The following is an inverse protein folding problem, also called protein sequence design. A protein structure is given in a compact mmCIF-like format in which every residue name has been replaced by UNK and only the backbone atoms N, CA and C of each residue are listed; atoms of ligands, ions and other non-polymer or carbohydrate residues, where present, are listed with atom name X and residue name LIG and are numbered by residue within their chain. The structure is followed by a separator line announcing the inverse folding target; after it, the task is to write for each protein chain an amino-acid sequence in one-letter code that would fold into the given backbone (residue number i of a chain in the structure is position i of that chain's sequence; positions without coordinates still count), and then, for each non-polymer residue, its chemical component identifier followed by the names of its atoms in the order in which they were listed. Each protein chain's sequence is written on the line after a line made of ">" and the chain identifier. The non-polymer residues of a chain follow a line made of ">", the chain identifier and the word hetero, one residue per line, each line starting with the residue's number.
data_IF_695756759393
#
_entry.id   IF_695756759393
#
_cell.length_a   1.000
_cell.length_b   1.000
_cell.length_c   1.000
_cell.angle_alpha   90.00
_cell.angle_beta   90.00
_cell.angle_gamma   90.00
#
_symmetry.space_group_name_H-M   'P 1'
#
loop_
_entity.id
_entity.type
_entity.pdbx_description
1 polymer ?
#
# COMPACT_ATOMS: atom_id res chain seq x y z
N UNK A 1 41.23 15.53 6.17
CA UNK A 1 41.06 14.10 6.84
C UNK A 1 40.28 13.34 5.88
N UNK A 2 40.62 13.11 5.11
CA UNK A 2 40.15 11.67 4.12
C UNK A 2 40.41 10.38 4.67
N UNK A 3 39.49 9.47 5.33
CA UNK A 3 39.59 8.23 5.75
C UNK A 3 39.19 7.39 4.82
N UNK A 4 39.78 6.46 3.44
CA UNK A 4 40.11 5.61 2.74
C UNK A 4 40.11 4.51 3.74
N UNK A 5 39.05 3.28 3.38
CA UNK A 5 39.41 1.87 4.08
C UNK A 5 39.96 1.72 2.85
N UNK A 6 41.27 1.11 3.34
CA UNK A 6 42.06 0.30 2.89
C UNK A 6 41.54 -1.70 3.23
N UNK A 7 41.58 -2.50 2.79
CA UNK A 7 41.34 -3.49 2.84
C UNK A 7 42.92 -4.50 3.07
N UNK A 8 43.06 -5.03 4.18
CA UNK A 8 44.24 -6.13 4.37
C UNK A 8 43.50 -7.41 4.15
N UNK A 9 44.53 -7.48 3.15
CA UNK A 9 44.69 -9.96 2.77
C UNK A 9 45.49 -9.98 3.52
N UNK A 10 45.00 -11.35 4.24
CA UNK A 10 45.79 -12.60 5.09
C UNK A 10 45.75 -13.01 4.30
N UNK A 11 46.81 -13.83 3.33
CA UNK A 11 47.37 -14.70 3.10
C UNK A 11 46.88 -16.18 3.45
N UNK A 12 46.47 -17.11 3.17
CA UNK A 12 45.93 -18.33 4.11
C UNK A 12 46.01 -19.36 2.58
N UNK A 13 46.97 -20.38 2.72
CA UNK A 13 47.25 -21.37 1.44
C UNK A 13 46.14 -22.69 1.89
N UNK A 14 44.80 -22.45 0.85
CA UNK A 14 44.10 -23.43 0.78
C UNK A 14 43.54 -23.35 -0.80
N UNK A 15 43.51 -24.34 -1.28
CA UNK A 15 43.64 -24.48 -2.59
C UNK A 15 42.33 -23.91 -3.43
N UNK A 16 41.60 -23.26 -4.21
CA UNK A 16 40.76 -22.12 -5.10
C UNK A 16 39.34 -22.88 -5.44
N UNK A 17 38.74 -23.30 -4.26
CA UNK A 17 37.20 -23.55 -4.75
C UNK A 17 36.75 -22.35 -5.09
N UNK A 18 36.57 -22.71 -6.55
CA UNK A 18 35.93 -21.93 -7.40
C UNK A 18 34.63 -21.35 -6.33
N UNK A 19 34.30 -20.18 -6.11
CA UNK A 19 33.28 -19.45 -5.52
C UNK A 19 32.33 -19.19 -6.73
N UNK A 20 31.51 -20.60 -6.83
CA UNK A 20 30.41 -20.19 -7.44
C UNK A 20 29.45 -19.39 -7.54
N UNK A 21 28.84 -18.77 -8.62
CA UNK A 21 28.44 -17.84 -9.07
C UNK A 21 27.59 -17.13 -7.78
N UNK A 22 27.31 -15.94 -6.92
CA UNK A 22 26.87 -16.01 -5.78
C UNK A 22 25.61 -15.12 -6.50
N UNK A 23 24.02 -16.45 -6.39
CA UNK A 23 23.20 -16.16 -6.87
C UNK A 23 22.57 -15.27 -6.64
N UNK A 24 22.13 -14.00 -7.35
CA UNK A 24 21.22 -12.74 -7.31
C UNK A 24 19.64 -12.77 -7.76
N UNK A 25 19.10 -12.08 -6.42
CA UNK A 25 17.83 -11.86 -7.08
C UNK A 25 17.06 -10.41 -6.79
N UNK A 26 15.92 -10.60 -7.53
CA UNK A 26 15.34 -9.04 -7.63
C UNK A 26 13.80 -9.65 -6.93
N UNK A 27 12.92 -8.12 -6.50
CA UNK A 27 11.87 -8.44 -5.94
C UNK A 27 10.85 -8.74 -6.42
N UNK A 28 9.58 -9.00 -6.15
CA UNK A 28 8.49 -9.32 -7.08
C UNK A 28 7.99 -7.89 -8.08
N UNK A 29 7.74 -8.76 -9.33
CA UNK A 29 7.16 -7.58 -10.80
C UNK A 29 8.82 -7.19 -10.84
N UNK A 30 10.11 -6.91 -10.64
CA UNK A 30 11.11 -6.62 -11.09
C UNK A 30 12.08 -7.64 -12.04
N UNK A 31 12.18 -7.11 -13.01
CA UNK A 31 13.58 -7.56 -13.99
C UNK A 31 14.92 -8.09 -13.81
N UNK A 32 15.30 -8.75 -13.66
CA UNK A 32 17.18 -8.86 -13.42
C UNK A 32 18.00 -8.73 -14.67
N UNK A 33 18.66 -8.23 -14.55
CA UNK A 33 19.68 -7.97 -15.75
C UNK A 33 20.95 -7.79 -14.87
N UNK A 34 21.95 -8.72 -14.67
CA UNK A 34 22.76 -8.61 -14.40
C UNK A 34 23.06 -8.34 -13.06
N UNK A 35 23.27 -7.27 -12.10
CA UNK A 35 23.42 -6.73 -10.81
C UNK A 35 22.18 -5.64 -10.34
N UNK A 36 21.93 -5.54 -12.03
CA UNK A 36 20.08 -4.55 -11.55
C UNK A 36 19.14 -5.01 -11.58
N UNK A 37 18.48 -4.46 -10.75
CA UNK A 37 16.70 -4.79 -10.64
C UNK A 37 16.30 -3.57 -11.82
N UNK A 38 15.50 -3.83 -12.90
CA UNK A 38 14.54 -2.92 -13.37
C UNK A 38 13.02 -3.18 -13.38
N UNK A 39 12.06 -1.97 -13.26
CA UNK A 39 11.00 -2.18 -13.09
C UNK A 39 10.30 -1.29 -14.15
N UNK A 40 9.90 -1.14 -14.91
CA UNK A 40 9.09 -0.06 -16.13
C UNK A 40 7.37 0.22 -15.54
N UNK A 41 7.38 1.52 -15.71
CA UNK A 41 6.04 2.03 -14.99
C UNK A 41 5.01 3.09 -16.38
N UNK A 42 4.17 2.64 -16.61
CA UNK A 42 3.25 2.55 -17.97
C UNK A 42 2.56 4.33 -17.50
N UNK A 43 2.78 4.62 -16.52
CA UNK A 43 2.39 5.76 -16.25
C UNK A 43 2.67 7.11 -16.42
N UNK A 44 2.12 8.15 -17.09
CA UNK A 44 3.39 8.95 -16.89
C UNK A 44 3.25 10.51 -16.32
N UNK A 45 4.24 10.82 -16.50
CA UNK A 45 5.41 11.16 -15.31
C UNK A 45 5.89 12.48 -15.79
N UNK A 46 6.22 13.67 -15.30
CA UNK A 46 7.61 14.52 -15.52
C UNK A 46 8.52 14.06 -14.97
N UNK A 47 9.86 13.96 -15.60
CA UNK A 47 10.93 13.52 -15.38
C UNK A 47 11.19 13.76 -13.66
N UNK A 48 11.16 14.87 -13.37
CA UNK A 48 11.41 15.30 -11.58
C UNK A 48 10.24 14.47 -10.50
N UNK A 49 8.92 14.59 -11.23
CA UNK A 49 8.21 13.25 -10.83
C UNK A 49 8.33 11.62 -10.54
N UNK A 50 9.22 11.45 -11.70
CA UNK A 50 9.54 9.83 -12.05
C UNK A 50 10.25 9.83 -11.23
N UNK A 51 11.54 10.70 -10.95
CA UNK A 51 12.55 10.25 -10.34
C UNK A 51 12.41 9.98 -8.81
N UNK A 52 11.11 11.55 -8.20
CA UNK A 52 10.63 11.06 -6.79
C UNK A 52 9.71 9.94 -6.60
N UNK A 53 9.05 9.48 -7.42
CA UNK A 53 8.09 8.38 -7.17
C UNK A 53 9.25 6.59 -7.21
N UNK A 54 10.34 6.64 -8.39
CA UNK A 54 11.58 5.96 -7.52
C UNK A 54 12.08 6.30 -6.36
N UNK A 55 12.38 6.96 -5.91
CA UNK A 55 12.82 7.04 -4.91
C UNK A 55 12.50 6.70 -3.74
N UNK A 56 11.03 7.22 -3.51
CA UNK A 56 9.62 6.06 -2.96
C UNK A 56 9.90 4.88 -2.65
N UNK A 57 10.14 4.18 -3.45
CA UNK A 57 10.45 2.81 -3.62
C UNK A 57 12.07 2.51 -3.39
N UNK A 58 12.87 3.17 -2.62
CA UNK A 58 14.46 2.93 -2.60
C UNK A 58 14.71 2.29 -3.82
N UNK A 59 14.46 3.19 -5.41
CA UNK A 59 15.09 2.85 -6.23
C UNK A 59 15.52 4.30 -6.96
N UNK A 60 16.12 4.61 -8.12
CA UNK A 60 16.73 5.33 -8.80
C UNK A 60 16.20 5.45 -10.12
N UNK A 61 15.96 6.12 -11.31
CA UNK A 61 15.65 6.37 -12.36
C UNK A 61 16.67 5.70 -13.00
N UNK A 62 16.49 4.85 -14.36
CA UNK A 62 17.65 3.34 -14.93
C UNK A 62 18.77 4.26 -15.13
N UNK A 63 20.11 3.53 -14.83
CA UNK A 63 21.24 4.03 -15.34
C UNK A 63 21.77 3.06 -16.54
N UNK A 64 22.08 3.34 -17.77
CA UNK A 64 22.72 2.34 -18.68
C UNK A 64 23.84 2.70 -19.22
N UNK A 65 24.75 1.24 -18.61
CA UNK A 65 26.13 1.39 -19.05
C UNK A 65 26.72 0.56 -20.07
N UNK A 66 25.68 -0.01 -20.41
CA UNK A 66 25.92 -1.03 -21.50
C UNK A 66 25.00 -1.08 -22.71
N UNK A 67 25.63 -1.55 -23.99
CA UNK A 67 25.68 -1.55 -25.00
C UNK A 67 24.03 -3.00 -25.08
N UNK A 68 24.70 -3.73 -23.58
CA UNK A 68 23.26 -5.00 -23.71
C UNK A 68 22.17 -4.00 -22.68
N UNK A 69 22.33 -3.37 -21.78
CA UNK A 69 21.36 -2.78 -21.14
C UNK A 69 20.66 -1.69 -21.60
N UNK A 70 21.13 -1.22 -22.83
CA UNK A 70 20.09 -0.27 -23.43
C UNK A 70 19.40 -0.97 -24.40
N UNK A 71 20.06 -2.21 -25.10
CA UNK A 71 19.06 -2.71 -26.18
C UNK A 71 18.01 -3.49 -25.39
N UNK A 72 18.03 -4.05 -24.24
CA UNK A 72 17.11 -4.82 -23.33
C UNK A 72 16.25 -3.64 -23.04
N UNK A 73 16.37 -2.32 -22.52
CA UNK A 73 15.48 -1.32 -21.86
C UNK A 73 14.54 -1.20 -23.34
N UNK A 74 15.00 -0.97 -24.54
CA UNK A 74 14.47 -0.75 -25.28
C UNK A 74 13.43 -1.74 -25.63
N UNK A 75 13.94 -3.04 -25.81
CA UNK A 75 13.07 -4.31 -25.50
C UNK A 75 11.78 -4.40 -24.41
N UNK A 76 11.66 -4.25 -23.56
CA UNK A 76 10.87 -3.72 -21.90
C UNK A 76 9.86 -2.65 -22.37
N UNK A 77 10.17 -2.03 -23.36
CA UNK A 77 9.08 -0.79 -23.88
C UNK A 77 8.33 -1.23 -25.04
N UNK A 78 8.83 -2.44 -25.79
CA UNK A 78 8.34 -2.34 -27.02
C UNK A 78 7.20 -3.63 -27.10
N UNK A 79 5.73 -3.85 -26.69
CA UNK A 79 5.08 -4.83 -26.25
C UNK A 79 4.25 -5.07 -27.35
N UNK A 80 4.06 -6.11 -27.70
CA UNK A 80 2.95 -6.60 -28.76
C UNK A 80 1.81 -5.91 -28.50
N UNK A 81 0.92 -4.75 -29.34
CA UNK A 81 -0.55 -4.72 -29.13
C UNK A 81 -0.61 -3.24 -29.25
N UNK A 82 0.10 -2.09 -28.92
CA UNK A 82 0.15 -0.72 -28.48
C UNK A 82 0.62 -0.09 -29.87
N UNK A 83 0.70 0.39 -30.56
CA UNK A 83 0.79 1.75 -31.51
C UNK A 83 1.74 2.89 -31.65
N UNK A 84 1.88 2.96 -29.96
CA UNK A 84 2.76 3.73 -29.86
C UNK A 84 3.97 3.41 -29.60
N UNK A 85 5.07 4.14 -30.27
CA UNK A 85 6.88 3.85 -29.89
C UNK A 85 6.87 3.98 -28.62
N UNK A 86 6.41 3.29 -27.74
CA UNK A 86 6.80 3.81 -26.14
C UNK A 86 8.31 4.53 -25.59
N UNK A 87 8.42 5.75 -25.37
CA UNK A 87 9.97 6.35 -24.88
C UNK A 87 9.96 6.35 -23.62
N UNK A 88 10.98 6.12 -22.79
CA UNK A 88 10.58 6.19 -21.20
C UNK A 88 11.53 6.99 -21.00
N UNK A 89 11.47 8.10 -19.84
CA UNK A 89 12.83 8.69 -19.07
C UNK A 89 13.63 7.90 -18.25
N UNK A 90 15.11 8.32 -18.45
CA UNK A 90 16.12 7.61 -17.90
C UNK A 90 16.81 8.32 -17.11
N UNK A 91 17.95 8.09 -16.03
CA UNK A 91 18.04 8.48 -14.99
C UNK A 91 19.25 9.79 -15.16
N UNK A 92 19.65 10.02 -16.60
CA UNK A 92 20.58 10.97 -17.33
C UNK A 92 20.18 12.50 -17.30
N UNK A 93 20.65 13.51 -16.66
CA UNK A 93 20.20 14.69 -16.90
C UNK A 93 21.82 15.55 -17.29
N UNK A 94 21.58 16.25 -18.08
CA UNK A 94 22.39 17.48 -18.41
C UNK A 94 21.85 18.87 -16.97
N UNK A 95 23.32 18.72 -16.51
CA UNK A 95 23.18 20.20 -15.84
C UNK A 95 24.40 21.58 -16.26
N UNK A 96 23.73 22.74 -16.38
CA UNK A 96 25.17 23.55 -16.37
C UNK A 96 25.93 23.92 -15.73
N UNK A 97 27.30 23.89 -15.64
CA UNK A 97 28.25 24.02 -15.08
C UNK A 97 29.06 25.47 -15.76
N UNK A 98 30.35 25.94 -14.87
CA UNK A 98 30.70 27.22 -14.89
C UNK A 98 31.73 26.98 -15.95
N UNK A 99 32.10 25.72 -16.32
CA UNK A 99 32.98 25.31 -17.66
C UNK A 99 32.27 24.49 -18.33
N UNK A 100 30.52 24.76 -18.78
CA UNK A 100 30.31 24.29 -19.95
C UNK A 100 29.22 23.24 -19.64
N UNK A 101 29.05 21.88 -19.76
CA UNK A 101 27.51 21.04 -19.67
C UNK A 101 28.26 19.67 -18.91
N UNK A 102 27.91 19.61 -17.84
CA UNK A 102 28.11 18.38 -17.08
C UNK A 102 26.68 17.46 -17.45
N UNK A 103 26.62 16.09 -17.13
CA UNK A 103 25.85 14.79 -17.23
C UNK A 103 26.13 14.00 -15.98
N UNK A 104 24.80 14.21 -15.68
CA UNK A 104 24.82 13.53 -14.26
C UNK A 104 23.56 12.23 -14.11
N UNK A 105 23.58 10.99 -13.37
CA UNK A 105 22.82 10.49 -12.97
C UNK A 105 21.56 10.72 -12.11
N UNK A 106 20.89 10.29 -11.88
CA UNK A 106 19.77 10.32 -10.83
C UNK A 106 20.33 9.67 -9.47
N UNK A 107 21.04 8.85 -9.70
CA UNK A 107 22.24 7.99 -8.01
C UNK A 107 23.50 9.33 -7.51
N UNK A 108 23.72 10.09 -8.58
CA UNK A 108 24.45 11.30 -8.37
C UNK A 108 25.98 11.06 -9.02
N UNK A 109 26.13 9.52 -9.64
CA UNK A 109 27.41 9.33 -10.83
C UNK A 109 27.49 10.10 -11.88
N UNK A 110 28.74 10.88 -11.93
CA UNK A 110 28.79 12.34 -12.84
C UNK A 110 29.19 10.75 -14.24
N UNK A 111 28.13 11.12 -15.70
CA UNK A 111 28.74 10.62 -17.04
C UNK A 111 29.40 11.25 -17.60
N UNK A 112 30.19 10.87 -18.08
CA UNK A 112 31.65 11.15 -19.72
C UNK A 112 30.50 11.84 -20.85
N UNK A 113 30.65 12.91 -21.12
CA UNK A 113 29.59 13.69 -22.03
C UNK A 113 29.42 12.73 -23.43
N UNK A 114 30.84 11.99 -23.69
CA UNK A 114 31.30 11.29 -24.80
C UNK A 114 30.91 9.85 -24.79
N UNK A 115 30.03 9.55 -23.22
CA UNK A 115 30.12 8.03 -23.31
C UNK A 115 28.34 7.91 -23.20
N UNK A 116 27.51 7.60 -24.57
CA UNK A 116 25.89 7.29 -24.45
C UNK A 116 25.24 6.29 -25.68
N UNK A 117 24.31 5.76 -25.70
CA UNK A 117 23.88 5.96 -26.54
C UNK A 117 22.79 6.41 -27.33
N UNK A 118 23.43 7.81 -27.76
CA UNK A 118 22.59 8.99 -28.64
C UNK A 118 22.21 8.64 -29.70
N UNK A 119 20.98 9.39 -30.20
CA UNK A 119 20.63 9.48 -31.44
C UNK A 119 21.58 10.40 -31.97
N UNK A 120 21.20 10.52 -33.33
CA UNK A 120 22.24 11.46 -34.42
C UNK A 120 21.35 12.76 -34.21
N UNK A 121 22.81 13.74 -33.89
CA UNK A 121 22.39 15.11 -33.77
C UNK A 121 21.91 15.08 -32.02
N UNK A 122 22.04 14.74 -31.19
CA UNK A 122 21.53 14.49 -29.72
C UNK A 122 23.18 14.75 -29.34
N UNK A 123 23.80 15.08 -27.89
CA UNK A 123 22.16 15.89 -27.30
C UNK A 123 22.61 17.46 -27.71
N UNK A 124 21.29 17.74 -27.73
CA UNK A 124 20.51 19.23 -28.11
C UNK A 124 20.22 19.32 -26.98
N UNK A 125 20.98 20.52 -26.64
CA UNK A 125 20.93 21.15 -24.80
C UNK A 125 19.82 22.57 -25.67
N UNK A 126 19.30 22.54 -26.35
CA UNK A 126 17.97 23.73 -26.85
C UNK A 126 16.44 22.89 -26.46
N UNK A 127 16.89 21.42 -26.82
CA UNK A 127 15.45 21.01 -26.71
C UNK A 127 15.36 20.50 -25.15
N UNK A 128 16.18 20.73 -24.20
CA UNK A 128 16.04 20.51 -22.97
C UNK A 128 17.20 20.19 -22.00
N UNK A 129 16.91 19.26 -20.93
CA UNK A 129 18.44 19.05 -19.92
C UNK A 129 17.79 16.83 -19.52
N UNK A 130 16.43 16.84 -19.91
CA UNK A 130 16.27 15.78 -19.35
C UNK A 130 16.04 14.61 -20.41
N UNK A 131 16.99 13.25 -20.28
CA UNK A 131 17.22 12.03 -21.26
C UNK A 131 16.17 11.23 -21.23
N UNK A 132 15.25 10.87 -22.48
CA UNK A 132 14.82 9.68 -22.86
C UNK A 132 15.51 8.53 -23.36
N UNK A 133 14.80 7.50 -23.46
CA UNK A 133 15.07 6.31 -24.46
C UNK A 133 14.42 5.72 -24.79
N UNK A 134 14.46 5.33 -26.15
CA UNK A 134 13.54 4.32 -27.31
C UNK A 134 14.24 3.21 -27.57
N UNK A 135 15.37 3.62 -28.32
CA UNK A 135 16.37 2.59 -28.89
C UNK A 135 17.32 3.32 -28.61
N UNK A 136 17.64 4.88 -29.25
CA UNK A 136 18.89 5.20 -28.78
C UNK A 136 18.35 6.07 -27.71
N UNK A 137 19.14 7.17 -27.32
CA UNK A 137 18.90 8.37 -26.04
C UNK A 137 18.76 10.04 -26.96
N UNK A 138 18.00 10.78 -26.20
CA UNK A 138 17.74 11.61 -26.78
C UNK A 138 17.41 13.15 -25.71
N UNK A 139 17.89 14.18 -25.66
CA UNK A 139 17.60 15.58 -24.68
C UNK A 139 16.20 15.80 -24.79
N UNK A 140 15.33 15.91 -24.00
CA UNK A 140 14.01 16.45 -24.28
C UNK A 140 13.89 17.63 -22.83
N UNK A 141 12.61 18.32 -22.73
CA UNK A 141 11.91 19.17 -22.05
C UNK A 141 11.58 18.16 -20.54
N UNK A 142 11.83 18.44 -19.53
CA UNK A 142 11.92 17.84 -18.52
C UNK A 142 10.39 17.16 -18.16
N UNK A 143 9.57 18.78 -18.23
CA UNK A 143 8.20 18.78 -17.94
C UNK A 143 7.25 18.14 -18.68
N UNK A 144 7.51 16.82 -19.59
CA UNK A 144 7.09 16.39 -20.29
C UNK A 144 6.79 15.12 -19.67
N UNK A 145 5.03 14.73 -20.07
CA UNK A 145 4.93 13.26 -19.42
C UNK A 145 5.59 12.40 -19.71
N UNK A 146 5.78 11.61 -19.31
CA UNK A 146 6.13 9.89 -20.62
C UNK A 146 6.31 8.58 -19.09
N UNK A 147 6.41 7.34 -19.53
CA UNK A 147 6.57 6.69 -18.85
C UNK A 147 7.99 6.21 -18.05
N UNK A 148 8.73 5.76 -17.38
CA UNK A 148 9.77 5.94 -16.78
C UNK A 148 10.50 4.39 -16.26
N UNK A 149 11.68 4.44 -16.16
CA UNK A 149 11.77 2.75 -15.64
C UNK A 149 13.01 3.15 -14.51
N UNK A 150 12.75 2.39 -13.09
CA UNK A 150 13.23 2.45 -11.86
C UNK A 150 14.57 1.60 -11.97
N UNK A 151 15.71 1.73 -11.01
CA UNK A 151 16.29 0.45 -10.96
C UNK A 151 16.94 0.55 -9.39
N UNK A 152 17.33 -0.98 -9.24
CA UNK A 152 17.55 -0.99 -8.04
C UNK A 152 19.13 -1.69 -7.91
N UNK A 153 19.74 -2.19 -6.61
CA UNK A 153 21.07 -3.28 -6.97
C UNK A 153 19.72 -4.37 -6.51
N UNK A 154 20.24 -5.48 -7.26
CA UNK A 154 20.04 -7.10 -7.28
C UNK A 154 20.53 -7.53 -5.64
N UNK A 155 20.18 -8.20 -4.78
CA UNK A 155 20.75 -8.99 -3.89
C UNK A 155 20.70 -10.27 -3.93
N UNK A 156 21.26 -11.06 -2.74
CA UNK A 156 21.97 -12.43 -3.05
C UNK A 156 20.48 -13.41 -2.64
N UNK A 157 20.44 -14.55 -3.09
CA UNK A 157 18.86 -15.18 -2.78
C UNK A 157 19.00 -15.52 -1.26
N UNK A 158 17.84 -14.79 -0.78
CA UNK A 158 18.01 -14.81 0.61
C UNK A 158 17.96 -13.74 1.67
N UNK A 159 18.05 -12.77 0.84
CA UNK A 159 18.80 -11.73 1.33
C UNK A 159 16.81 -10.71 1.54
N UNK A 160 16.55 -10.05 2.21
CA UNK A 160 15.51 -8.66 2.65
C UNK A 160 15.64 -7.54 2.08
N UNK A 161 14.77 -7.16 0.95
CA UNK A 161 15.22 -5.83 0.89
C UNK A 161 14.60 -4.19 1.45
N UNK A 162 15.74 -3.65 1.46
CA UNK A 162 15.28 -2.60 2.61
C UNK A 162 14.43 -1.30 1.28
N UNK A 163 13.94 -0.63 1.75
CA UNK A 163 13.47 0.82 1.15
C UNK A 163 13.75 1.44 0.79
N UNK A 164 15.11 1.62 1.38
CA UNK A 164 16.36 2.53 1.76
C UNK A 164 17.37 2.32 0.02
N UNK A 165 17.09 0.99 -0.83
CA UNK A 165 17.70 0.30 -1.83
C UNK A 165 18.95 -0.22 -1.63
N UNK A 166 18.91 -0.88 -0.06
CA UNK A 166 19.77 -1.71 0.48
C UNK A 166 19.48 -2.86 0.74
N UNK A 167 20.45 -4.06 1.18
CA UNK A 167 19.86 -5.56 0.99
C UNK A 167 20.37 -5.85 2.85
N UNK A 168 19.78 -6.86 3.38
CA UNK A 168 20.39 -7.65 4.85
C UNK A 168 19.84 -9.03 4.16
N UNK A 169 20.58 -9.63 5.56
CA UNK A 169 20.25 -11.10 5.51
C UNK A 169 18.67 -11.78 5.82
N UNK A 170 17.71 -12.32 5.20
CA UNK A 170 16.48 -12.00 5.14
C UNK A 170 16.02 -12.68 7.06
N UNK A 171 17.43 -12.97 8.15
CA UNK A 171 17.33 -13.63 9.40
C UNK A 171 17.53 -12.35 10.06
N UNK A 172 17.93 -11.12 9.35
CA UNK A 172 17.91 -10.02 10.09
C UNK A 172 16.52 -8.64 9.99
N UNK A 173 15.57 -9.25 9.42
CA UNK A 173 14.35 -8.91 9.30
C UNK A 173 13.78 -9.42 10.77
N UNK A 174 13.13 -8.42 11.31
CA UNK A 174 12.43 -8.13 12.71
C UNK A 174 13.07 -9.20 13.28
N UNK A 175 14.35 -8.81 14.03
CA UNK A 175 15.40 -9.14 15.03
C UNK A 175 15.29 -8.33 15.61
N UNK A 176 14.72 -7.11 15.85
CA UNK A 176 14.83 -5.69 16.56
C UNK A 176 16.30 -4.99 16.66
N UNK A 177 17.20 -5.06 15.99
CA UNK A 177 17.47 -3.99 15.25
C UNK A 177 17.91 -3.75 14.34
N UNK A 178 18.02 -2.44 14.25
CA UNK A 178 17.91 -1.48 12.60
C UNK A 178 19.36 -2.29 11.56
N UNK A 179 18.80 -2.94 11.14
CA UNK A 179 20.19 -3.34 9.83
C UNK A 179 19.91 -2.54 8.92
N UNK A 180 18.56 -2.14 8.38
CA UNK A 180 18.38 -1.02 7.19
C UNK A 180 18.31 0.31 7.62
N UNK A 181 19.10 0.94 6.70
CA UNK A 181 18.93 2.41 7.15
C UNK A 181 18.49 3.10 7.45
N UNK A 182 16.99 2.97 6.74
CA UNK A 182 15.79 3.62 7.40
C UNK A 182 14.70 2.84 7.78
N UNK A 183 15.39 1.47 8.71
CA UNK A 183 14.23 0.79 9.74
C UNK A 183 13.53 -0.14 8.66
N UNK A 184 13.28 -0.36 8.35
CA UNK A 184 12.47 -1.12 6.94
C UNK A 184 12.61 -2.90 7.00
N UNK A 185 13.67 -2.84 7.46
CA UNK A 185 14.07 -4.17 7.82
C UNK A 185 12.76 -4.59 9.53
N UNK A 186 12.40 -3.57 10.09
CA UNK A 186 11.91 -3.90 11.59
C UNK A 186 10.04 -2.98 11.47
N UNK A 187 9.91 -3.00 10.25
CA UNK A 187 8.72 -2.50 9.86
C UNK A 187 7.58 -3.33 9.34
N UNK A 188 6.73 -3.66 9.47
CA UNK A 188 5.27 -4.66 9.50
C UNK A 188 5.83 -5.87 9.38
N UNK A 189 6.87 -6.36 10.78
CA UNK A 189 6.79 -7.52 11.22
C UNK A 189 5.67 -8.73 11.19
N UNK A 190 5.62 -9.93 10.70
CA UNK A 190 5.00 -10.46 11.46
C UNK A 190 5.26 -10.51 12.88
N UNK A 191 3.71 -10.49 13.39
CA UNK A 191 4.67 -10.03 14.77
C UNK A 191 4.80 -11.74 15.36
N UNK A 192 5.89 -11.93 16.04
CA UNK A 192 6.43 -13.26 16.47
C UNK A 192 4.55 -13.93 17.25
N UNK A 193 4.86 -15.32 16.81
CA UNK A 193 3.67 -16.50 16.90
C UNK A 193 3.32 -15.98 17.98
N UNK A 194 3.86 -15.82 19.20
CA UNK A 194 3.22 -15.47 20.58
C UNK A 194 2.62 -13.97 21.22
N UNK A 195 2.75 -13.25 19.82
CA UNK A 195 2.22 -11.76 20.19
C UNK A 195 0.75 -11.68 19.31
N UNK A 196 0.60 -12.59 18.54
CA UNK A 196 -0.76 -12.74 17.73
C UNK A 196 -1.81 -13.59 19.28
N UNK A 197 -1.88 -13.11 20.09
CA UNK A 197 -3.07 -13.52 20.94
C UNK A 197 -4.62 -13.39 20.60
N UNK A 198 -4.62 -12.20 19.46
CA UNK A 198 -6.09 -11.64 19.46
C UNK A 198 -6.63 -10.54 18.30
N UNK A 199 -5.57 -10.58 17.51
CA UNK A 199 -5.62 -9.98 16.17
C UNK A 199 -6.16 -10.55 14.91
N UNK A 200 -7.55 -10.34 14.70
CA UNK A 200 -8.59 -11.10 14.32
C UNK A 200 -9.44 -10.58 12.84
N UNK A 201 -9.06 -10.84 11.51
CA UNK A 201 -9.66 -10.38 10.53
C UNK A 201 -11.20 -11.95 10.02
N UNK A 202 -11.85 -11.33 10.00
CA UNK A 202 -13.22 -12.22 10.04
C UNK A 202 -14.12 -11.42 8.49
N UNK A 203 -14.15 -12.74 7.73
CA UNK A 203 -14.96 -12.09 6.76
C UNK A 203 -16.01 -12.90 6.19
N UNK A 204 -17.47 -12.42 5.79
CA UNK A 204 -18.43 -13.45 5.81
C UNK A 204 -19.78 -13.10 5.93
N UNK A 205 -21.13 -14.05 6.19
CA UNK A 205 -21.96 -13.53 6.69
C UNK A 205 -22.43 -13.93 7.96
N UNK A 206 -21.49 -14.31 8.82
CA UNK A 206 -21.64 -14.97 10.26
C UNK A 206 -20.19 -15.24 10.65
N UNK A 207 -19.93 -15.28 12.12
CA UNK A 207 -18.84 -15.77 12.58
C UNK A 207 -18.77 -15.85 13.90
N UNK A 208 -17.52 -16.59 14.95
CA UNK A 208 -17.58 -15.92 16.17
C UNK A 208 -16.49 -16.17 16.48
N UNK A 209 -15.65 -15.31 17.71
CA UNK A 209 -14.57 -14.97 18.25
C UNK A 209 -14.89 -14.95 19.89
N UNK A 210 -13.65 -14.70 20.89
CA UNK A 210 -13.88 -14.82 21.99
C UNK A 210 -11.76 -14.34 22.38
N UNK A 211 -12.43 -14.03 23.43
CA UNK A 211 -11.42 -13.23 24.44
C UNK A 211 -9.72 -14.70 24.19
N UNK A 212 -9.00 -14.10 24.45
CA UNK A 212 -7.49 -14.95 24.50
C UNK A 212 -8.14 -15.64 25.79
N UNK A 213 -7.77 -17.57 25.57
CA UNK A 213 -7.70 -18.74 26.09
C UNK A 213 -9.53 -18.79 26.78
N UNK A 214 -10.43 -18.11 26.09
CA UNK A 214 -11.70 -18.51 26.63
C UNK A 214 -12.13 -20.48 26.62
N UNK A 215 -12.74 -20.65 27.63
CA UNK A 215 -12.84 -20.13 28.93
C UNK A 215 -12.22 -19.68 30.41
N UNK A 216 -11.17 -20.34 30.23
CA UNK A 216 -10.10 -19.57 30.82
C UNK A 216 -9.98 -18.16 31.13
N UNK A 217 -9.72 -17.60 32.14
CA UNK A 217 -9.51 -16.14 32.02
C UNK A 217 -8.40 -16.16 31.45
N UNK A 218 -8.39 -14.46 31.25
CA UNK A 218 -7.41 -13.64 29.69
C UNK A 218 -6.33 -13.40 30.45
N UNK A 219 -5.70 -12.93 29.44
CA UNK A 219 -4.19 -12.39 30.12
C UNK A 219 -4.05 -10.67 30.56
N UNK A 220 -3.31 -10.48 31.66
CA UNK A 220 -2.77 -9.27 31.66
C UNK A 220 -2.60 -8.08 30.17
N UNK A 221 -2.51 -6.73 30.12
CA UNK A 221 -2.21 -6.12 29.32
C UNK A 221 -2.28 -6.33 27.79
N UNK A 222 -3.36 -6.98 27.38
CA UNK A 222 -3.85 -7.26 26.16
C UNK A 222 -4.39 -6.19 25.62
N UNK A 223 -4.34 -6.12 24.00
CA UNK A 223 -5.00 -5.01 23.23
C UNK A 223 -5.55 -5.73 22.20
N UNK A 224 -6.48 -6.66 22.16
CA UNK A 224 -7.01 -7.23 21.24
C UNK A 224 -7.85 -6.54 20.61
N UNK A 225 -8.10 -7.17 19.09
CA UNK A 225 -8.72 -6.03 18.24
C UNK A 225 -9.23 -7.11 16.60
N UNK A 226 -10.91 -7.12 17.30
CA UNK A 226 -11.52 -7.78 16.11
C UNK A 226 -11.69 -7.04 14.63
N UNK A 227 -12.05 -7.45 13.67
CA UNK A 227 -12.10 -6.17 12.11
C UNK A 227 -13.50 -7.64 11.43
N UNK A 228 -14.53 -7.08 11.45
CA UNK A 228 -15.53 -7.81 11.07
C UNK A 228 -15.69 -7.27 9.38
N UNK A 229 -15.92 -8.02 8.68
CA UNK A 229 -16.38 -7.82 7.69
C UNK A 229 -17.52 -8.24 6.85
N UNK A 230 -19.22 -7.80 6.87
CA UNK A 230 -19.98 -8.27 6.41
C UNK A 230 -20.13 -7.89 4.87
N UNK A 231 -20.71 -9.11 3.77
CA UNK A 231 -21.42 -8.30 2.57
C UNK A 231 -21.69 -7.31 2.34
N UNK A 232 -21.57 -6.18 1.20
CA UNK A 232 -22.50 -5.42 0.80
C UNK A 232 -24.21 -5.55 1.13
N UNK A 233 -24.33 -4.28 1.36
CA UNK A 233 -25.87 -4.15 2.00
C UNK A 233 -26.04 -5.21 3.00
N UNK A 234 -25.43 -5.13 3.60
CA UNK A 234 -25.92 -6.13 4.94
C UNK A 234 -25.18 -5.24 6.41
N UNK A 235 -25.73 -5.15 7.41
CA UNK A 235 -25.22 -4.75 8.58
C UNK A 235 -24.64 -5.88 9.62
N UNK A 236 -24.28 -5.59 10.64
CA UNK A 236 -23.17 -7.17 11.48
C UNK A 236 -24.51 -6.70 13.03
N UNK A 237 -25.16 -7.68 12.94
CA UNK A 237 -25.75 -7.96 14.59
C UNK A 237 -24.43 -8.71 15.07
N UNK A 238 -23.91 -8.06 16.36
CA UNK A 238 -23.28 -8.54 17.37
C UNK A 238 -23.88 -9.34 18.55
N UNK A 239 -23.65 -10.29 19.25
CA UNK A 239 -24.36 -10.92 20.61
C UNK A 239 -23.38 -11.14 21.21
N UNK A 240 -23.09 -10.92 22.08
CA UNK A 240 -22.44 -11.46 23.47
C UNK A 240 -22.94 -12.13 24.10
N UNK A 241 -23.01 -13.80 23.94
CA UNK A 241 -23.25 -14.45 24.93
C UNK A 241 -22.79 -14.52 26.49
N UNK A 242 -21.68 -14.55 26.63
CA UNK A 242 -20.98 -14.31 27.67
C UNK A 242 -19.85 -12.69 27.78
N UNK A 243 -19.81 -12.20 28.92
CA UNK A 243 -19.41 -11.00 29.29
C UNK A 243 -18.61 -11.02 30.23
N UNK A 244 -17.80 -11.36 30.79
CA UNK A 244 -17.01 -11.26 32.10
C UNK A 244 -15.63 -10.40 32.22
N UNK A 245 -15.58 -8.93 32.49
CA UNK A 245 -14.28 -8.45 32.76
C UNK A 245 -14.31 -7.71 33.83
N UNK A 246 -12.94 -7.21 33.96
CA UNK A 246 -13.27 -6.21 35.28
C UNK A 246 -14.19 -4.97 35.09
N UNK A 247 -14.59 -4.51 36.43
CA UNK A 247 -15.36 -3.34 35.93
C UNK A 247 -14.77 -2.59 35.92
N UNK A 248 -15.17 -1.57 34.95
CA UNK A 248 -14.76 -0.18 34.59
C UNK A 248 -13.62 0.23 34.45
N UNK A 249 -12.27 -0.64 34.38
CA UNK A 249 -11.06 -0.77 34.03
C UNK A 249 -10.55 -1.41 32.80
N UNK A 250 -11.18 -2.52 32.45
CA UNK A 250 -11.23 -3.57 31.50
C UNK A 250 -11.62 -3.03 30.63
N UNK A 251 -12.00 -2.86 29.43
CA UNK A 251 -12.87 -2.05 28.65
C UNK A 251 -12.72 -2.62 27.29
N UNK A 252 -14.26 -2.87 26.22
CA UNK A 252 -14.41 -3.36 25.52
C UNK A 252 -15.23 -2.35 24.50
N UNK A 253 -14.71 -1.68 23.32
CA UNK A 253 -14.94 -0.84 22.51
C UNK A 253 -15.52 -1.34 21.36
N UNK A 254 -16.82 -1.12 20.93
CA UNK A 254 -17.02 -1.26 19.42
C UNK A 254 -17.18 -0.11 18.57
N UNK A 255 -16.39 -0.08 17.49
CA UNK A 255 -16.25 0.82 16.79
C UNK A 255 -17.07 0.46 15.13
N UNK A 256 -18.64 1.28 15.68
CA UNK A 256 -19.21 0.48 14.29
C UNK A 256 -19.11 1.59 12.78
N UNK A 257 -17.77 1.99 12.55
CA UNK A 257 -18.14 2.37 11.06
C UNK A 257 -18.61 3.54 10.89
N UNK A 258 -19.56 4.27 11.70
CA UNK A 258 -20.39 4.97 11.64
C UNK A 258 -18.92 6.97 11.84
N UNK A 259 -20.14 7.48 11.54
CA UNK A 259 -19.70 9.25 12.68
C UNK A 259 -18.89 8.94 13.62
N UNK A 260 -17.63 9.91 13.90
CA UNK A 260 -16.75 8.93 15.63
C UNK A 260 -18.02 9.39 16.81
N UNK A 261 -19.01 9.83 16.53
CA UNK A 261 -19.59 10.03 17.85
C UNK A 261 -20.85 8.46 18.25
N UNK A 262 -20.95 7.43 17.17
CA UNK A 262 -21.82 6.48 17.62
C UNK A 262 -20.61 5.22 18.28
N UNK A 263 -19.61 5.29 18.60
CA UNK A 263 -18.87 4.62 19.30
C UNK A 263 -19.42 4.03 20.57
N UNK A 264 -19.86 3.17 20.73
CA UNK A 264 -20.47 1.96 21.74
C UNK A 264 -19.62 2.01 22.75
N UNK A 265 -18.92 2.50 23.68
CA UNK A 265 -17.86 1.78 24.67
C UNK A 265 -18.94 1.58 25.83
N UNK A 266 -18.85 0.49 26.10
CA UNK A 266 -19.24 -0.36 27.70
C UNK A 266 -18.84 -1.21 28.39
N UNK A 267 -18.43 -1.33 29.34
CA UNK A 267 -18.30 -2.08 30.18
C UNK A 267 -19.50 -2.52 30.44
N UNK A 268 -19.85 -4.16 30.47
CA UNK A 268 -21.60 -4.03 31.05
C UNK A 268 -21.21 -5.79 31.75
N UNK A 269 -22.25 -6.61 32.32
CA UNK A 269 -21.91 -7.01 32.94
C UNK A 269 -23.08 -8.53 32.84
N UNK A 270 -23.91 -8.48 31.58
CA UNK A 270 -25.10 -9.22 31.19
C UNK A 270 -24.51 -9.27 28.96
N UNK A 271 -25.88 -10.28 29.17
CA UNK A 271 -25.85 -10.56 27.67
C UNK A 271 -26.57 -9.83 26.92
N UNK A 272 -25.60 -9.16 25.74
CA UNK A 272 -26.42 -7.42 25.31
C UNK A 272 -26.05 -8.01 23.55
N UNK A 273 -26.45 -7.53 22.48
CA UNK A 273 -26.91 -7.47 21.35
C UNK A 273 -26.38 -6.10 20.84
N UNK A 274 -25.92 -5.92 19.86
CA UNK A 274 -25.80 -4.45 19.28
C UNK A 274 -25.64 -4.86 17.40
N UNK A 275 -26.30 -3.92 17.40
CA UNK A 275 -26.51 -3.72 15.83
C UNK A 275 -25.94 -2.90 14.93
N UNK A 276 -24.49 -3.04 14.21
CA UNK A 276 -24.07 -1.83 13.27
C UNK A 276 -24.93 -1.08 12.51
N UNK A 277 -24.17 0.36 12.22
CA UNK A 277 -24.45 0.97 11.28
C UNK A 277 -24.23 0.50 9.77
N UNK A 278 -22.86 0.24 9.50
CA UNK A 278 -22.59 -0.27 8.50
C UNK A 278 -22.08 -1.85 7.96
N UNK A 279 -21.68 -2.19 7.22
CA UNK A 279 -20.80 -3.49 7.34
C UNK A 279 -19.63 -3.72 7.44
N UNK A 280 -19.05 -2.86 8.45
CA UNK A 280 -17.62 -3.22 9.01
C UNK A 280 -18.19 -2.91 10.43
N UNK A 281 -17.45 -3.44 11.29
CA UNK A 281 -16.88 -3.22 12.98
C UNK A 281 -15.61 -3.53 13.18
N UNK A 282 -15.06 -3.12 14.31
CA UNK A 282 -14.13 -3.26 15.11
C UNK A 282 -14.35 -3.62 16.46
N UNK A 283 -14.22 -4.45 16.78
CA UNK A 283 -14.13 -4.76 18.28
C UNK A 283 -12.58 -4.48 18.68
N UNK A 284 -12.28 -3.75 19.72
CA UNK A 284 -11.37 -3.65 20.58
C UNK A 284 -11.42 -4.32 22.37
N UNK A 285 -10.68 -4.92 22.66
CA UNK A 285 -10.48 -5.07 24.21
C UNK A 285 -9.20 -4.65 24.59
N UNK A 286 -8.94 -4.16 26.03
CA UNK A 286 -8.22 -3.57 26.37
C UNK A 286 -8.15 -4.00 27.96
N UNK A 287 -7.23 -4.61 28.57
CA UNK A 287 -6.62 -4.95 29.72
C UNK A 287 -5.47 -4.40 30.53
N UNK A 288 -5.87 -4.40 31.92
CA UNK A 288 -4.81 -3.88 32.29
C UNK A 288 -3.58 -4.62 33.32
N UNK A 289 -2.91 -4.16 34.27
CA UNK A 289 -1.77 -5.33 34.53
C UNK A 289 -2.42 -6.30 35.96
N UNK A 290 -3.86 -6.26 36.34
CA UNK A 290 -4.28 -6.61 37.18
C UNK A 290 -5.81 -7.60 37.20
N UNK A 291 -6.43 -8.38 37.85
CA UNK A 291 -7.96 -8.98 37.72
C UNK A 291 -8.17 -9.47 36.58
N UNK A 292 -7.99 -10.69 36.48
CA UNK A 292 -8.68 -11.26 34.99
C UNK A 292 -9.90 -12.23 35.16
N UNK A 293 -10.64 -12.06 34.50
CA UNK A 293 -11.80 -12.80 34.81
C UNK A 293 -12.21 -13.29 33.49
N UNK A 294 -13.01 -14.11 32.91
CA UNK A 294 -13.67 -15.14 32.26
C UNK A 294 -13.15 -14.69 30.87
N UNK A 295 -13.52 -13.35 30.41
CA UNK A 295 -13.77 -12.43 29.26
C UNK A 295 -14.95 -12.57 28.36
N UNK A 296 -15.03 -12.71 27.19
CA UNK A 296 -16.36 -12.71 26.38
C UNK A 296 -15.96 -14.17 25.59
N UNK A 297 -17.13 -14.26 24.87
CA UNK A 297 -17.75 -14.99 23.90
C UNK A 297 -19.05 -14.39 22.95
N UNK A 298 -18.84 -14.50 21.53
CA UNK A 298 -19.63 -13.23 20.75
C UNK A 298 -19.45 -13.88 19.84
N UNK A 299 -20.64 -14.36 18.88
CA UNK A 299 -21.40 -14.25 17.79
C UNK A 299 -21.32 -13.06 16.98
N UNK A 300 -21.52 -13.16 15.55
CA UNK A 300 -22.02 -12.42 14.68
C UNK A 300 -22.91 -12.93 13.83
N UNK A 301 -23.66 -12.20 13.05
CA UNK A 301 -24.45 -12.79 11.70
C UNK A 301 -24.49 -11.35 11.11
N UNK A 302 -24.75 -11.06 9.49
CA UNK A 302 -24.80 -10.51 8.43
C UNK A 302 -26.43 -9.74 8.18
N UNK A 303 -26.94 -8.96 8.67
CA UNK A 303 -28.52 -8.83 8.98
C UNK A 303 -28.43 -7.92 7.46
N UNK A 304 -29.74 -9.13 6.56
CA UNK A 304 -29.52 -7.93 5.35
C UNK A 304 -30.27 -6.13 5.50
N UNK A 305 -29.24 -5.47 5.26
CA UNK A 305 -29.35 -4.23 5.35
C UNK A 305 -30.30 -3.81 3.63
N UNK A 306 -30.84 -3.53 3.51
CA UNK A 306 -31.39 -2.58 2.06
C UNK A 306 -31.89 -1.58 2.05
N UNK A 307 -30.74 -0.55 1.76
CA UNK A 307 -31.23 1.10 1.43
C UNK A 307 -30.34 1.38 -0.01
N UNK A 308 -31.12 1.83 -0.82
CA UNK A 308 -30.43 2.39 -1.96
C UNK A 308 -30.59 0.73 -3.18
N UNK A 309 -29.55 1.14 -4.38
CA UNK A 309 -30.11 0.32 -5.28
C UNK A 309 -29.67 0.79 -6.44
N UNK A 310 -30.08 -0.12 -7.61
CA UNK A 310 -30.15 0.14 -9.05
C UNK A 310 -31.39 0.98 -9.61
N UNK A 311 -32.17 1.61 -10.15
CA UNK A 311 -32.84 2.15 -10.85
C UNK A 311 -32.97 2.48 -12.61
N UNK A 312 -33.70 1.81 -13.00
CA UNK A 312 -34.03 2.33 -14.13
C UNK A 312 -34.36 3.47 -14.90
N UNK A 313 -34.15 4.23 -15.12
CA UNK A 313 -35.07 5.99 -15.43
C UNK A 313 -36.16 5.32 -16.03
N UNK A 314 -37.45 5.46 -16.23
CA UNK A 314 -38.65 5.49 -16.40
C UNK A 314 -39.10 6.57 -17.31
N UNK A 315 -39.51 6.97 -18.25
CA UNK A 315 -40.41 8.06 -18.81
C UNK A 315 -41.53 8.61 -17.75
N UNK A 316 -41.84 7.84 -16.70
CA UNK A 316 -42.26 8.24 -15.85
C UNK A 316 -42.28 8.34 -14.33
N UNK A 317 -42.61 9.81 -13.36
CA UNK A 317 -41.63 9.94 -12.56
C UNK A 317 -41.34 8.34 -11.75
N UNK A 318 -40.44 8.32 -10.66
CA UNK A 318 -40.11 6.96 -9.82
C UNK A 318 -40.09 7.75 -8.74
N UNK A 319 -39.93 7.80 -7.63
CA UNK A 319 -40.51 7.86 -6.33
C UNK A 319 -39.44 6.95 -5.27
N UNK A 320 -38.29 7.22 -4.86
CA UNK A 320 -37.19 6.51 -3.88
C UNK A 320 -37.45 7.27 -2.49
N UNK A 321 -37.16 6.73 -1.40
CA UNK A 321 -36.80 7.53 -0.20
C UNK A 321 -35.96 6.48 0.55
N UNK A 322 -35.40 7.12 1.83
CA UNK A 322 -34.59 7.14 2.83
C UNK A 322 -35.13 5.74 3.29
N UNK A 323 -34.33 4.77 3.72
CA UNK A 323 -34.94 3.74 5.17
C UNK A 323 -35.52 4.35 6.15
N UNK A 324 -36.66 3.64 6.22
CA UNK A 324 -37.94 3.37 6.97
C UNK A 324 -39.13 5.23 7.48
N UNK A 325 -38.64 5.53 6.09
CA UNK A 325 -39.41 6.26 5.84
C UNK A 325 -40.78 6.48 5.61
N UNK A 326 -41.95 6.90 6.49
CA UNK A 326 -41.92 8.35 7.11
C UNK A 326 -41.36 8.69 8.42
N UNK A 327 -40.61 7.37 9.08
CA UNK A 327 -40.20 7.34 9.97
C UNK A 327 -38.72 7.95 10.25
N UNK A 328 -37.94 8.46 11.36
CA UNK A 328 -36.40 8.48 11.21
C UNK A 328 -35.35 7.28 10.37
N UNK A 329 -34.63 7.82 9.73
CA UNK A 329 -33.55 6.99 9.26
C UNK A 329 -32.72 6.60 10.52
N UNK A 330 -32.55 5.21 11.00
CA UNK A 330 -31.38 4.64 11.61
C UNK A 330 -30.00 5.49 11.49
N UNK A 331 -29.49 5.84 12.50
CA UNK A 331 -28.11 6.49 12.29
C UNK A 331 -27.39 5.52 11.99
N UNK A 332 -26.30 6.73 11.04
CA UNK A 332 -25.38 6.05 10.67
C UNK A 332 -25.68 5.21 8.99
N UNK A 333 -26.97 5.35 8.61
CA UNK A 333 -27.35 4.84 7.28
C UNK A 333 -26.41 5.45 6.28
N UNK A 334 -25.79 4.65 5.70
CA UNK A 334 -25.09 4.85 4.11
C UNK A 334 -25.58 4.57 2.76
N UNK A 335 -26.57 5.03 2.30
CA UNK A 335 -27.60 4.69 1.00
C UNK A 335 -26.79 4.86 -0.40
N UNK A 336 -27.06 4.38 -1.28
CA UNK A 336 -26.39 4.45 -2.64
C UNK A 336 -27.54 3.67 -3.55
N UNK A 337 -28.10 4.87 -4.28
CA UNK A 337 -28.73 4.36 -5.63
C UNK A 337 -28.16 5.33 -6.55
N UNK A 338 -28.24 4.58 -7.62
CA UNK A 338 -27.51 4.46 -9.50
C UNK A 338 -28.98 4.39 -9.64
N UNK A 339 -29.13 5.50 -10.61
CA UNK A 339 -30.09 5.64 -11.43
C UNK A 339 -29.26 5.17 -13.00
N UNK A 340 -29.74 4.42 -14.03
CA UNK A 340 -29.27 4.16 -15.18
C UNK A 340 -30.55 4.62 -15.87
N UNK A 341 -30.29 5.48 -16.99
CA UNK A 341 -30.86 5.91 -18.07
C UNK A 341 -30.28 5.15 -19.88
N UNK A 342 -31.13 5.14 -20.34
CA UNK A 342 -31.29 4.75 -21.81
C UNK A 342 -30.23 5.87 -22.36
N UNK A 343 -29.22 5.31 -23.03
CA UNK A 343 -28.48 6.40 -23.96
C UNK A 343 -29.28 7.26 -24.75
N UNK A 344 -28.59 8.53 -24.44
CA UNK A 344 -28.97 9.88 -24.87
C UNK A 344 -30.14 10.29 -24.26
N UNK A 345 -30.15 9.92 -23.05
CA UNK A 345 -31.41 10.24 -21.77
C UNK A 345 -30.83 11.17 -20.80
N UNK A 346 -31.80 12.22 -20.79
CA UNK A 346 -31.28 12.73 -19.31
C UNK A 346 -31.90 12.61 -17.72
N UNK A 347 -31.76 12.36 -16.97
CA UNK A 347 -32.37 11.95 -15.69
C UNK A 347 -32.55 13.52 -15.02
N UNK A 348 -33.67 13.91 -14.75
CA UNK A 348 -34.23 15.22 -13.35
C UNK A 348 -34.89 14.42 -12.55
N UNK A 349 -33.93 14.49 -11.26
CA UNK A 349 -34.66 14.42 -9.61
C UNK A 349 -35.13 15.62 -9.58
N UNK A 350 -36.61 15.43 -8.89
CA UNK A 350 -37.66 16.53 -8.17
C UNK A 350 -37.95 16.31 -6.66
N UNK A 351 -37.20 17.23 -5.84
CA UNK A 351 -37.44 16.96 -4.44
C UNK A 351 -38.53 16.88 -4.01
N UNK A 352 -39.23 16.38 -3.25
CA UNK A 352 -40.32 16.33 -2.46
C UNK A 352 -40.76 16.83 -1.29
N UNK A 353 -39.77 16.06 -0.44
CA UNK A 353 -39.38 16.54 1.04
C UNK A 353 -38.10 16.32 1.44
N UNK A 354 -37.67 16.73 2.39
CA UNK A 354 -36.42 16.79 2.93
C UNK A 354 -36.39 16.96 4.38
N UNK A 355 -36.36 16.38 5.43
CA UNK A 355 -36.25 16.69 6.97
C UNK A 355 -34.75 16.01 6.93
N UNK A 356 -33.97 17.01 7.67
CA UNK A 356 -32.32 16.38 8.27
C UNK A 356 -32.39 17.01 9.54
N UNK A 357 -32.05 15.75 10.27
CA UNK A 357 -31.61 15.66 11.74
C UNK A 357 -30.92 17.13 12.06
N UNK A 358 -31.10 17.77 13.43
CA UNK A 358 -30.33 18.79 13.49
C UNK A 358 -29.21 18.83 14.03
N UNK A 359 -28.51 19.31 13.20
CA UNK A 359 -26.81 19.00 13.47
C UNK A 359 -26.30 19.77 14.09
N UNK A 360 -25.85 19.16 15.32
CA UNK A 360 -24.92 19.86 16.37
C UNK A 360 -23.50 19.82 15.56
N UNK A 361 -23.30 21.18 16.05
CA UNK A 361 -21.96 21.84 16.23
C UNK A 361 -20.96 21.60 16.70
#
# INVERSE_FOLDING_TARGET
>A
MLNMCYFIALKNNSPPSVLSDIDLSCPDEWYKLGRKCLKTYHVEKSWPQALKMCSRYGAHLVRIDTPRENKFIASLLSRPGRRSQQQAWIGLVSKPQVEGIAFLWSDGVPASRYVGFWKDSHPDHKSGSCTMVKLEWSIESCNILRPFICEKPSCVIGSFFCASCGCVAKSRRCDGVQDCDDFSDELNCPAPPTAVGCLQYEKGESGKFSTPDYPQPYKANLNCRWMIEAPINSRIQLTFDVFETEEFVDVVTVLDGGPAGNSTTGTRSEKFELVSSTNMVIVQFRTDAVVQARGFHTHWRAVKFVCGGVLTAQAFGQTFSSPHYPVDYPAGSECVWTIQAPKSQLITLKKRRILWGPHNQ
#
